data_IF_560905290188
#
_entry.id   IF_560905290188
#
_cell.length_a   1.000
_cell.length_b   1.000
_cell.length_c   1.000
_cell.angle_alpha   90.00
_cell.angle_beta   90.00
_cell.angle_gamma   90.00
#
_symmetry.space_group_name_H-M   'P 1'
#
loop_
_entity.id
_entity.type
_entity.pdbx_description
1 polymer ?
#
# COMPACT_ATOMS: atom_id res chain seq x y z
N UNK A 1 -25.95 45.96 -3.06
CA UNK A 1 -26.00 44.48 -3.89
C UNK A 1 -25.43 43.29 -3.14
N UNK A 2 -26.22 42.99 -1.72
CA UNK A 2 -25.45 42.01 -0.47
C UNK A 2 -25.95 40.84 -0.80
N UNK A 3 -25.05 40.32 -0.90
CA UNK A 3 -25.35 38.79 -1.41
C UNK A 3 -25.42 38.07 0.25
N UNK A 4 -27.11 37.26 0.84
CA UNK A 4 -26.69 36.85 2.01
C UNK A 4 -26.18 35.44 1.58
N UNK A 5 -25.68 34.76 2.57
CA UNK A 5 -24.94 33.40 3.06
C UNK A 5 -26.12 32.86 3.37
N UNK A 6 -26.26 31.75 3.18
CA UNK A 6 -27.58 30.84 4.09
C UNK A 6 -26.46 29.81 4.83
N UNK A 7 -26.34 29.83 6.11
CA UNK A 7 -26.09 28.28 6.44
C UNK A 7 -27.33 27.49 6.94
N UNK A 8 -26.96 26.75 6.20
CA UNK A 8 -28.13 25.24 6.43
C UNK A 8 -27.78 24.04 5.61
N UNK A 9 -26.77 23.21 5.73
CA UNK A 9 -27.18 21.86 5.74
C UNK A 9 -26.19 21.19 6.27
N UNK A 10 -25.87 20.72 7.65
CA UNK A 10 -25.14 20.00 7.91
C UNK A 10 -25.95 18.57 9.19
N UNK A 11 -26.65 18.23 8.84
CA UNK A 11 -27.00 16.54 9.67
C UNK A 11 -26.89 16.13 8.26
N UNK A 12 -25.76 15.24 8.42
CA UNK A 12 -25.72 13.69 7.65
C UNK A 12 -25.19 13.06 8.46
N UNK A 13 -25.77 12.82 9.35
CA UNK A 13 -25.55 11.51 10.42
C UNK A 13 -26.61 10.42 9.39
N UNK A 14 -25.90 9.26 8.62
CA UNK A 14 -25.90 8.17 9.42
C UNK A 14 -24.90 7.37 9.86
N UNK A 15 -24.04 7.35 10.48
CA UNK A 15 -23.18 6.26 10.91
C UNK A 15 -23.97 5.15 11.34
N UNK A 16 -24.06 4.26 10.44
CA UNK A 16 -24.92 3.10 10.34
C UNK A 16 -23.69 2.38 10.78
N UNK A 17 -23.36 2.18 12.38
CA UNK A 17 -23.12 1.23 12.56
C UNK A 17 -23.61 -0.26 12.25
N UNK A 18 -22.76 -1.47 11.36
CA UNK A 18 -22.85 -2.68 11.21
C UNK A 18 -22.10 -3.76 11.86
N UNK A 19 -22.79 -4.58 13.07
CA UNK A 19 -21.76 -5.37 14.01
C UNK A 19 -21.42 -6.66 12.49
N UNK A 20 -20.10 -6.61 12.73
CA UNK A 20 -19.51 -7.83 11.91
C UNK A 20 -19.84 -8.91 12.34
N UNK A 21 -20.55 -9.72 11.68
CA UNK A 21 -21.10 -11.28 11.70
C UNK A 21 -20.42 -12.10 12.52
N UNK A 22 -19.14 -11.82 12.11
CA UNK A 22 -17.62 -12.80 13.21
C UNK A 22 -17.71 -12.41 14.20
N UNK A 23 -17.40 -11.62 14.69
CA UNK A 23 -16.77 -10.95 16.42
C UNK A 23 -17.82 -10.09 16.97
N UNK A 24 -18.65 -9.62 16.35
CA UNK A 24 -19.70 -8.57 16.54
C UNK A 24 -19.57 -7.31 17.19
N UNK A 25 -17.56 -6.97 16.42
CA UNK A 25 -17.35 -5.62 16.73
C UNK A 25 -18.13 -4.85 15.63
N UNK A 26 -18.65 -3.78 16.28
CA UNK A 26 -19.20 -2.23 15.85
C UNK A 26 -18.39 -1.40 14.25
N UNK A 27 -18.57 -1.49 13.21
CA UNK A 27 -17.98 -0.98 12.13
C UNK A 27 -18.61 0.12 11.48
N UNK A 28 -17.70 0.96 11.53
CA UNK A 28 -17.96 2.38 11.28
C UNK A 28 -17.25 2.85 9.72
N UNK A 29 -18.60 3.00 8.94
CA UNK A 29 -18.47 3.53 7.72
C UNK A 29 -18.13 2.24 6.44
N UNK A 30 -17.74 2.23 5.22
CA UNK A 30 -17.58 1.33 4.17
C UNK A 30 -16.06 0.50 4.41
N UNK A 31 -16.16 0.06 5.41
CA UNK A 31 -15.04 -1.20 5.32
C UNK A 31 -15.06 -2.73 4.71
N UNK A 32 -14.36 -2.53 3.93
CA UNK A 32 -14.09 -3.96 3.73
C UNK A 32 -13.61 -5.29 3.86
N UNK A 33 -13.16 -5.34 4.66
CA UNK A 33 -12.38 -6.06 6.20
C UNK A 33 -12.64 -5.40 7.29
N UNK A 34 -13.16 -6.45 8.13
CA UNK A 34 -12.98 -5.68 9.60
C UNK A 34 -11.78 -6.10 9.95
N UNK A 35 -11.24 -4.70 10.87
CA UNK A 35 -10.16 -4.99 11.39
C UNK A 35 -9.65 -5.07 12.41
N UNK A 36 -10.96 -6.41 13.12
CA UNK A 36 -10.63 -7.37 14.61
C UNK A 36 -10.15 -8.16 14.23
N UNK A 37 -11.52 -9.13 13.34
CA UNK A 37 -10.87 -10.20 12.73
C UNK A 37 -10.15 -10.70 11.55
N UNK A 38 -9.94 -9.37 10.35
CA UNK A 38 -9.41 -9.76 9.22
C UNK A 38 -10.12 -10.36 8.06
N UNK A 39 -11.71 -10.66 8.42
CA UNK A 39 -12.36 -11.46 7.48
C UNK A 39 -12.76 -10.20 6.72
N UNK A 40 -13.40 -10.25 5.61
CA UNK A 40 -14.06 -10.18 4.31
C UNK A 40 -15.57 -9.50 4.96
N UNK A 41 -16.00 -8.02 5.08
CA UNK A 41 -17.22 -8.30 5.42
C UNK A 41 -18.37 -8.14 4.21
N UNK A 42 -18.82 -9.75 3.77
CA UNK A 42 -19.56 -9.36 2.67
C UNK A 42 -21.13 -8.83 2.86
N UNK A 43 -20.93 -7.40 3.10
CA UNK A 43 -21.54 -6.62 3.37
C UNK A 43 -22.71 -7.00 1.78
N UNK A 44 -23.41 -7.38 1.32
CA UNK A 44 -24.13 -7.30 0.23
C UNK A 44 -25.26 -6.05 0.49
N UNK A 45 -24.98 -4.92 0.44
CA UNK A 45 -25.68 -4.06 0.57
C UNK A 45 -25.60 -3.03 -1.13
N UNK A 46 -27.65 -3.89 -1.25
CA UNK A 46 -28.11 -3.61 -2.28
C UNK A 46 -28.10 -3.51 -3.90
N UNK A 47 -28.11 -5.25 -3.87
CA UNK A 47 -28.19 -5.16 -5.26
C UNK A 47 -29.10 -6.51 -5.28
N UNK A 48 -30.24 -5.87 -4.95
CA UNK A 48 -31.65 -5.88 -5.62
C UNK A 48 -32.89 -4.71 -5.88
N UNK A 49 -33.10 -4.40 -6.74
CA UNK A 49 -33.95 -3.49 -7.34
C UNK A 49 -33.84 -3.25 -8.85
N UNK A 50 -33.61 -4.16 -9.47
CA UNK A 50 -34.51 -4.05 -11.16
C UNK A 50 -34.46 -5.49 -12.10
N UNK A 51 -35.23 -5.98 -12.56
CA UNK A 51 -35.91 -7.41 -13.11
C UNK A 51 -36.12 -8.37 -12.12
N UNK A 52 -37.08 -9.40 -12.12
CA UNK A 52 -38.71 -9.72 -13.12
C UNK A 52 -39.27 -11.03 -11.96
N UNK A 53 -40.63 -10.73 -11.65
CA UNK A 53 -41.46 -12.21 -11.92
C UNK A 53 -41.36 -13.27 -10.43
N UNK A 54 -42.32 -12.73 -10.09
CA UNK A 54 -43.61 -13.45 -9.32
C UNK A 54 -43.13 -15.24 -8.83
N UNK A 55 -43.68 -15.31 -7.93
CA UNK A 55 -44.55 -16.27 -7.36
C UNK A 55 -44.76 -16.15 -5.64
N UNK A 56 -45.89 -15.87 -5.12
CA UNK A 56 -46.41 -16.75 -4.35
C UNK A 56 -46.16 -17.74 -2.95
N UNK A 57 -45.36 -17.54 -1.95
CA UNK A 57 -45.23 -19.10 -1.27
C UNK A 57 -45.62 -18.07 -0.01
N UNK A 58 -46.64 -18.38 1.09
CA UNK A 58 -46.67 -17.89 2.45
C UNK A 58 -45.54 -18.82 3.26
N UNK A 59 -44.85 -17.36 3.60
CA UNK A 59 -43.99 -17.81 4.58
C UNK A 59 -44.37 -16.78 5.76
N UNK A 60 -44.91 -16.77 6.74
CA UNK A 60 -45.40 -16.00 8.07
C UNK A 60 -43.98 -15.65 8.57
N UNK A 61 -44.07 -14.41 8.91
CA UNK A 61 -42.53 -13.92 9.26
C UNK A 61 -42.90 -13.91 10.71
N UNK A 62 -43.07 -14.76 11.67
CA UNK A 62 -42.47 -14.70 13.33
C UNK A 62 -42.50 -13.27 13.79
N UNK A 63 -42.73 -12.29 14.30
CA UNK A 63 -42.65 -11.17 14.94
C UNK A 63 -41.73 -11.69 16.37
N UNK A 64 -40.60 -11.47 16.04
CA UNK A 64 -39.75 -11.30 17.04
C UNK A 64 -39.35 -10.11 17.61
N UNK A 65 -40.83 -9.78 18.59
CA UNK A 65 -40.78 -8.60 19.23
C UNK A 65 -39.17 -8.49 20.07
N UNK A 66 -38.77 -7.03 19.87
CA UNK A 66 -37.93 -7.47 21.35
C UNK A 66 -38.03 -7.27 22.40
N UNK A 67 -38.29 -7.90 23.57
CA UNK A 67 -38.17 -7.60 24.70
C UNK A 67 -37.44 -6.04 25.19
N UNK A 68 -38.17 -5.26 26.11
CA UNK A 68 -37.58 -4.23 26.26
C UNK A 68 -36.88 -5.00 27.36
N UNK A 69 -35.53 -5.23 26.80
CA UNK A 69 -34.30 -5.38 28.00
C UNK A 69 -34.44 -3.97 28.92
N UNK A 70 -34.83 -4.62 30.19
CA UNK A 70 -35.04 -3.24 31.68
C UNK A 70 -33.39 -3.33 31.84
N UNK A 71 -32.39 -2.57 31.93
CA UNK A 71 -31.50 -2.75 32.67
C UNK A 71 -31.98 -2.12 34.22
N UNK A 72 -32.44 -2.70 34.97
CA UNK A 72 -33.12 -2.35 36.68
C UNK A 72 -32.39 -0.94 36.75
N UNK A 73 -32.36 -0.09 36.81
CA UNK A 73 -32.49 1.34 37.28
C UNK A 73 -32.89 1.59 38.74
N UNK A 74 -32.14 0.53 39.73
CA UNK A 74 -32.00 0.56 40.63
C UNK A 74 -31.16 1.57 41.24
N UNK A 75 -31.33 3.09 41.21
CA UNK A 75 -30.89 4.05 41.88
C UNK A 75 -31.98 4.61 42.85
N UNK A 76 -32.15 3.57 43.43
CA UNK A 76 -32.52 4.25 44.95
C UNK A 76 -31.06 4.24 46.17
N UNK A 77 -30.25 5.20 45.51
CA UNK A 77 -29.29 5.83 46.26
C UNK A 77 -29.89 7.28 46.64
N UNK A 78 -30.58 6.99 48.34
CA UNK A 78 -31.21 8.17 49.29
C UNK A 78 -29.91 9.59 49.27
N UNK A 79 -30.86 10.09 48.41
CA UNK A 79 -30.16 11.22 48.54
C UNK A 79 -30.37 12.36 50.20
N UNK A 80 -28.90 11.75 50.53
CA UNK A 80 -28.39 12.65 51.26
C UNK A 80 -27.40 13.86 51.10
N UNK A 81 -27.95 14.99 51.08
CA UNK A 81 -27.61 16.41 50.78
C UNK A 81 -26.30 16.49 51.36
N UNK A 82 -25.38 16.27 50.58
CA UNK A 82 -23.72 16.86 51.45
C UNK A 82 -24.34 18.51 51.81
N UNK A 83 -23.67 18.54 53.06
CA UNK A 83 -23.83 19.74 53.62
C UNK A 83 -22.32 20.36 53.40
N UNK A 84 -22.54 21.71 53.02
CA UNK A 84 -21.62 22.42 51.91
C UNK A 84 -20.70 23.36 53.28
N UNK A 85 -19.61 22.50 53.43
CA UNK A 85 -18.59 22.72 54.33
C UNK A 85 -17.45 22.50 55.40
N UNK A 86 -17.51 21.28 54.12
CA UNK A 86 -16.02 20.53 55.28
C UNK A 86 -15.08 19.67 54.27
N UNK A 87 -15.62 19.61 52.65
CA UNK A 87 -14.64 18.79 51.68
C UNK A 87 -13.88 19.46 51.04
N UNK A 88 -13.04 20.96 51.17
CA UNK A 88 -12.00 21.77 50.75
C UNK A 88 -10.85 20.92 50.77
N UNK A 89 -10.50 20.15 51.74
CA UNK A 89 -8.74 19.58 52.70
C UNK A 89 -9.24 18.39 52.07
N UNK A 90 -9.52 17.55 51.23
CA UNK A 90 -9.04 16.23 50.75
C UNK A 90 -9.20 16.13 49.26
N UNK A 91 -9.55 17.10 48.54
CA UNK A 91 -9.38 16.99 47.15
C UNK A 91 -8.02 17.31 46.36
N UNK A 92 -7.16 17.92 47.17
CA UNK A 92 -6.08 18.20 46.87
C UNK A 92 -5.19 17.20 46.20
N UNK A 93 -4.95 16.19 47.14
CA UNK A 93 -4.03 14.39 46.80
C UNK A 93 -5.11 13.55 46.16
N UNK A 94 -6.57 13.71 45.64
CA UNK A 94 -7.17 12.88 44.28
C UNK A 94 -6.68 13.88 43.12
N UNK A 95 -6.37 15.21 42.99
CA UNK A 95 -5.63 15.55 41.78
C UNK A 95 -4.54 15.51 41.44
N UNK A 96 -3.91 14.93 42.12
CA UNK A 96 -2.16 14.59 42.43
C UNK A 96 -2.31 13.21 41.40
N UNK A 97 -2.65 12.51 42.43
CA UNK A 97 -3.15 10.93 42.05
C UNK A 97 -3.70 10.86 40.77
N UNK A 98 -5.03 11.67 40.20
CA UNK A 98 -5.48 11.31 38.90
C UNK A 98 -4.44 12.20 37.89
N UNK A 99 -3.37 13.23 38.08
CA UNK A 99 -2.45 13.76 37.21
C UNK A 99 -1.71 12.63 36.80
N UNK A 100 -0.83 12.37 38.10
CA UNK A 100 -0.17 11.28 37.59
C UNK A 100 -0.22 10.24 37.09
N UNK A 101 -1.39 9.36 37.39
CA UNK A 101 -2.37 8.28 36.72
C UNK A 101 -2.28 8.85 34.72
N UNK A 102 -2.30 9.78 34.83
CA UNK A 102 -2.98 10.30 33.69
C UNK A 102 -1.66 10.67 32.47
N UNK A 103 -0.48 11.46 33.51
CA UNK A 103 0.51 11.50 32.62
C UNK A 103 1.78 9.66 32.71
N UNK A 104 1.02 8.89 33.56
CA UNK A 104 1.67 7.49 33.22
C UNK A 104 1.32 7.01 31.97
N UNK A 105 -0.28 7.25 31.83
CA UNK A 105 -0.84 6.53 30.88
C UNK A 105 -0.67 7.22 29.34
N UNK A 106 -0.43 8.76 29.55
CA UNK A 106 -0.06 9.15 28.26
C UNK A 106 1.59 8.64 27.71
N UNK A 107 2.61 8.66 28.86
CA UNK A 107 4.06 7.60 28.84
C UNK A 107 3.86 6.28 28.27
N UNK A 108 3.17 5.58 28.84
CA UNK A 108 2.74 4.37 28.17
C UNK A 108 1.94 4.57 26.85
N UNK A 109 1.29 4.96 26.68
CA UNK A 109 0.34 5.32 25.61
C UNK A 109 1.59 5.08 24.20
N UNK A 110 2.54 6.73 24.41
CA UNK A 110 3.53 6.99 23.70
C UNK A 110 4.74 5.68 23.30
N UNK A 111 4.93 5.26 24.65
CA UNK A 111 5.73 3.98 23.92
C UNK A 111 5.18 2.79 23.20
N UNK A 112 4.06 2.37 23.45
CA UNK A 112 3.11 1.43 22.76
C UNK A 112 3.23 1.64 21.57
N UNK A 113 2.99 3.12 21.19
CA UNK A 113 3.05 3.77 19.65
C UNK A 113 4.20 3.79 18.93
N UNK A 114 5.39 4.05 19.41
CA UNK A 114 6.44 3.90 19.12
C UNK A 114 6.94 2.31 18.75
N UNK A 115 6.96 1.62 19.90
CA UNK A 115 6.76 -0.17 19.63
C UNK A 115 5.75 -0.30 18.30
N UNK A 116 4.61 0.05 18.34
CA UNK A 116 3.94 -0.01 16.68
C UNK A 116 4.29 0.17 15.55
N UNK A 117 5.11 2.10 15.54
CA UNK A 117 6.16 2.28 14.98
C UNK A 117 7.25 1.43 14.05
N UNK A 118 7.62 0.65 15.34
CA UNK A 118 8.67 0.24 14.80
C UNK A 118 8.79 -1.37 14.27
N UNK A 119 7.65 -1.73 15.19
CA UNK A 119 6.93 -3.30 14.00
C UNK A 119 6.14 -2.46 12.58
N UNK A 120 5.91 -2.30 12.29
CA UNK A 120 5.55 -1.39 11.24
C UNK A 120 6.42 -1.13 10.24
N UNK A 121 7.73 -0.57 10.71
CA UNK A 121 9.12 -0.08 10.25
C UNK A 121 9.48 -1.67 9.53
N UNK A 122 9.36 -2.54 10.57
CA UNK A 122 10.28 -4.00 10.02
C UNK A 122 9.47 -4.71 9.17
N UNK A 123 8.22 -4.70 9.45
CA UNK A 123 7.35 -5.34 8.49
C UNK A 123 7.64 -5.05 7.07
N UNK A 124 7.51 -3.44 7.03
CA UNK A 124 7.64 -2.61 5.46
C UNK A 124 9.03 -3.12 4.82
N UNK A 125 10.51 -3.01 5.66
CA UNK A 125 11.42 -3.17 5.42
C UNK A 125 11.79 -5.33 5.07
N UNK A 126 11.20 -5.62 5.59
CA UNK A 126 10.98 -7.06 5.27
C UNK A 126 10.56 -7.54 3.60
N UNK A 127 8.80 -6.92 3.67
CA UNK A 127 8.65 -6.78 2.58
C UNK A 127 9.55 -6.26 1.31
N UNK A 128 9.91 -5.30 1.57
CA UNK A 128 11.19 -4.71 0.58
C UNK A 128 12.32 -5.74 0.18
N UNK A 129 12.80 -6.15 1.21
CA UNK A 129 14.13 -7.20 1.01
C UNK A 129 12.97 -8.60 0.48
N UNK A 130 12.14 -9.18 0.52
CA UNK A 130 11.46 -10.25 -0.10
C UNK A 130 11.25 -9.72 -1.59
N UNK A 131 10.74 -8.44 -1.90
CA UNK A 131 10.40 -7.79 -3.06
C UNK A 131 11.90 -7.94 -3.74
N UNK A 132 12.77 -7.56 -3.22
CA UNK A 132 14.16 -7.60 -4.24
C UNK A 132 15.20 -8.72 -4.08
N UNK A 133 14.80 -9.33 -3.60
CA UNK A 133 15.01 -10.61 -3.64
C UNK A 133 14.31 -12.18 -4.54
N UNK A 134 12.85 -11.55 -5.05
CA UNK A 134 11.96 -12.41 -5.68
C UNK A 134 12.38 -12.00 -6.97
N UNK A 135 12.96 -10.17 -7.27
CA UNK A 135 13.52 -9.79 -8.64
C UNK A 135 14.93 -10.44 -9.00
N UNK A 136 15.96 -10.54 -7.90
CA UNK A 136 16.51 -11.22 -7.60
C UNK A 136 16.55 -12.87 -8.55
N UNK A 137 15.77 -13.30 -8.00
CA UNK A 137 15.35 -14.68 -8.11
C UNK A 137 14.95 -15.08 -9.61
N UNK A 138 14.43 -14.49 -10.02
CA UNK A 138 13.35 -13.87 -11.84
C UNK A 138 14.64 -13.74 -12.01
N UNK A 139 15.58 -12.62 -11.99
CA UNK A 139 16.88 -12.66 -13.12
C UNK A 139 17.00 -10.98 -13.76
N UNK A 140 15.97 -10.73 -13.20
CA UNK A 140 15.43 -8.76 -13.16
C UNK A 140 16.50 -8.31 -12.28
N UNK A 141 17.68 -7.70 -12.85
CA UNK A 141 19.14 -7.64 -12.30
C UNK A 141 18.73 -5.80 -11.91
N UNK A 142 18.04 -5.18 -13.17
CA UNK A 142 17.74 -3.88 -13.02
C UNK A 142 16.67 -3.39 -12.39
N UNK A 143 15.83 -4.81 -11.91
CA UNK A 143 14.20 -4.45 -10.82
C UNK A 143 15.30 -4.27 -8.99
N UNK A 144 15.85 -5.67 -9.29
CA UNK A 144 16.68 -5.76 -7.83
C UNK A 144 17.33 -4.60 -7.69
N UNK A 145 18.38 -4.22 -8.16
CA UNK A 145 19.32 -2.79 -7.99
C UNK A 145 18.29 -1.62 -7.91
N UNK A 146 17.42 -1.49 -8.48
CA UNK A 146 16.24 -0.23 -8.33
C UNK A 146 16.14 -0.12 -6.73
N UNK A 147 15.40 -1.54 -6.61
CA UNK A 147 14.86 -1.38 -4.92
C UNK A 147 16.28 -1.69 -4.32
N UNK A 148 17.54 -2.47 -4.02
CA UNK A 148 19.20 -2.53 -3.68
C UNK A 148 18.94 -1.03 -3.46
N UNK A 149 19.27 -0.24 -4.24
CA UNK A 149 19.05 1.44 -4.36
C UNK A 149 18.26 1.92 -2.86
N UNK A 150 17.12 1.94 -3.24
CA UNK A 150 16.00 2.52 -2.11
C UNK A 150 15.86 1.95 -0.24
N UNK A 151 16.54 0.63 -0.50
CA UNK A 151 16.68 -0.17 0.73
C UNK A 151 18.14 0.73 1.64
N UNK A 152 19.56 0.53 0.48
CA UNK A 152 20.44 0.98 1.04
C UNK A 152 20.98 2.65 1.73
N UNK A 153 19.59 3.49 0.96
CA UNK A 153 19.79 4.64 1.40
C UNK A 153 18.72 4.97 2.81
N UNK A 154 18.16 3.94 3.26
CA UNK A 154 17.43 3.49 4.45
C UNK A 154 18.09 2.91 5.52
N UNK A 155 19.04 1.81 4.70
CA UNK A 155 19.48 0.89 6.13
C UNK A 155 20.78 0.47 5.15
N UNK A 156 21.83 1.21 5.76
CA UNK A 156 23.39 0.99 4.63
C UNK A 156 23.88 -0.09 5.76
N UNK A 157 23.73 -0.19 6.69
CA UNK A 157 24.64 -1.00 8.11
C UNK A 157 23.50 -2.74 7.60
N UNK A 158 22.52 -2.55 7.10
CA UNK A 158 21.57 -3.65 7.85
C UNK A 158 22.35 -4.69 6.98
N UNK A 159 22.26 -5.68 7.47
CA UNK A 159 23.19 -7.36 6.88
C UNK A 159 22.25 -7.84 5.84
N UNK A 160 21.49 -8.03 6.10
CA UNK A 160 20.54 -8.69 4.79
C UNK A 160 20.66 -7.62 3.36
N UNK A 161 20.86 -6.29 3.75
CA UNK A 161 20.78 -5.59 2.54
C UNK A 161 22.22 -5.66 1.93
N UNK A 162 23.64 -5.94 2.73
CA UNK A 162 24.48 -6.33 2.29
C UNK A 162 25.07 -7.55 1.69
N UNK A 163 24.23 -8.51 2.34
CA UNK A 163 24.07 -9.96 1.56
C UNK A 163 23.69 -10.00 0.56
N UNK A 164 22.83 -8.89 0.32
CA UNK A 164 21.76 -8.78 -1.08
C UNK A 164 22.58 -7.92 -2.08
N UNK A 165 23.14 -7.49 -1.50
CA UNK A 165 24.39 -6.11 -3.16
C UNK A 165 24.98 -7.30 -3.33
N UNK A 166 25.98 -8.41 -2.46
CA UNK A 166 26.84 -9.16 -2.76
C UNK A 166 26.60 -9.67 -3.62
N UNK A 167 25.21 -10.58 -3.34
CA UNK A 167 24.54 -11.91 -4.44
C UNK A 167 24.33 -10.78 -5.84
N UNK A 168 23.47 -9.89 -6.04
CA UNK A 168 23.45 -8.72 -6.60
C UNK A 168 24.89 -8.96 -8.10
N UNK A 169 26.08 -8.54 -7.36
CA UNK A 169 27.10 -8.38 -7.70
C UNK A 169 27.47 -9.17 -8.38
N UNK A 170 27.38 -10.41 -7.54
CA UNK A 170 27.91 -11.84 -8.25
C UNK A 170 27.32 -12.55 -9.67
N UNK A 171 25.96 -11.89 -9.63
CA UNK A 171 25.08 -12.54 -10.79
C UNK A 171 25.48 -11.90 -11.77
N UNK A 172 25.49 -10.74 -11.31
CA UNK A 172 26.29 -9.63 -12.83
C UNK A 172 27.71 -10.05 -13.31
N UNK A 173 28.46 -10.14 -12.28
CA UNK A 173 29.91 -11.05 -12.85
C UNK A 173 29.46 -12.11 -13.95
N UNK A 174 28.41 -13.32 -13.81
CA UNK A 174 28.30 -14.49 -13.89
C UNK A 174 27.34 -13.95 -15.41
N UNK A 175 26.50 -12.82 -15.70
CA UNK A 175 26.02 -12.34 -16.80
C UNK A 175 26.73 -11.82 -17.43
N UNK A 176 28.21 -11.23 -17.16
CA UNK A 176 29.96 -10.58 -17.70
C UNK A 176 30.09 -11.26 -18.51
N UNK A 177 30.43 -12.53 -17.90
CA UNK A 177 31.19 -13.76 -18.33
C UNK A 177 30.54 -14.52 -19.08
N UNK A 178 29.12 -14.41 -18.91
CA UNK A 178 28.30 -15.38 -19.99
C UNK A 178 28.08 -14.58 -21.26
N UNK A 179 28.27 -13.45 -21.34
CA UNK A 179 28.01 -12.59 -22.54
C UNK A 179 29.25 -12.67 -23.20
N UNK A 180 30.68 -12.82 -22.60
CA UNK A 180 31.91 -12.38 -23.10
C UNK A 180 32.04 -13.83 -23.94
N UNK A 181 31.60 -14.82 -23.21
CA UNK A 181 31.76 -16.37 -23.64
C UNK A 181 30.95 -16.44 -24.68
N UNK A 182 29.68 -15.76 -24.87
CA UNK A 182 28.52 -16.40 -26.32
C UNK A 182 29.45 -15.27 -27.14
N UNK A 183 29.67 -14.09 -26.59
CA UNK A 183 30.85 -13.04 -27.85
C UNK A 183 32.36 -13.96 -28.56
N UNK A 184 33.18 -14.71 -27.72
CA UNK A 184 33.88 -15.23 -28.09
C UNK A 184 33.23 -16.59 -29.01
N UNK A 185 32.50 -17.36 -28.80
CA UNK A 185 31.96 -18.47 -29.64
C UNK A 185 31.40 -18.01 -30.86
N UNK A 186 30.75 -16.92 -30.63
CA UNK A 186 29.90 -16.29 -31.49
C UNK A 186 31.62 -16.00 -32.87
N UNK A 187 32.33 -15.00 -32.32
CA UNK A 187 33.69 -15.06 -32.92
C UNK A 187 34.42 -15.93 -33.84
N UNK A 188 34.26 -17.15 -32.79
CA UNK A 188 35.10 -18.37 -33.44
C UNK A 188 33.82 -19.14 -34.39
N UNK A 189 32.34 -19.11 -34.23
CA UNK A 189 31.84 -19.83 -35.36
C UNK A 189 32.13 -18.64 -36.57
N UNK A 190 32.31 -17.32 -36.45
CA UNK A 190 32.55 -16.62 -37.53
C UNK A 190 33.94 -16.60 -38.24
N UNK A 191 35.02 -16.82 -37.59
CA UNK A 191 36.23 -17.69 -37.79
C UNK A 191 36.23 -18.97 -38.93
N UNK A 192 35.77 -19.46 -37.99
CA UNK A 192 34.89 -21.71 -39.00
C UNK A 192 34.40 -21.06 -40.29
N UNK A 193 33.08 -20.35 -40.30
CA UNK A 193 32.21 -20.53 -41.62
C UNK A 193 33.51 -19.54 -42.43
N UNK A 194 34.67 -18.64 -42.28
CA UNK A 194 35.29 -17.81 -43.39
C UNK A 194 34.50 -16.37 -43.78
N UNK A 195 33.79 -16.01 -42.32
CA UNK A 195 32.96 -14.82 -42.12
C UNK A 195 33.66 -13.76 -41.61
N UNK A 196 34.64 -14.53 -41.06
CA UNK A 196 35.94 -12.96 -40.37
C UNK A 196 37.02 -12.13 -41.24
N UNK A 197 36.55 -12.55 -42.68
CA UNK A 197 37.53 -11.15 -43.86
C UNK A 197 36.55 -10.13 -43.05
N UNK A 198 37.80 -9.00 -42.32
CA UNK A 198 37.33 -7.75 -41.72
C UNK A 198 36.97 -7.21 -43.12
N UNK A 199 35.56 -7.00 -43.09
CA UNK A 199 34.67 -5.88 -43.98
C UNK A 199 35.90 -4.90 -43.20
N UNK A 200 36.21 -4.06 -44.54
CA UNK A 200 37.29 -3.09 -44.35
C UNK A 200 36.64 -1.69 -43.76
N UNK A 201 36.72 -1.81 -42.21
CA UNK A 201 36.97 -0.12 -41.64
C UNK A 201 35.65 0.74 -42.31
N UNK A 202 34.12 0.85 -41.77
CA UNK A 202 33.96 1.84 -42.43
C UNK A 202 34.76 2.76 -42.75
N UNK A 203 34.96 3.47 -43.70
CA UNK A 203 35.16 5.10 -44.23
C UNK A 203 35.03 5.46 -43.50
N UNK A 204 36.30 6.25 -42.46
CA UNK A 204 35.74 7.49 -41.32
C UNK A 204 34.63 8.49 -41.96
N UNK A 205 33.42 8.66 -41.48
CA UNK A 205 31.92 9.44 -41.44
C UNK A 205 32.85 10.46 -42.27
N UNK A 206 32.36 11.74 -43.20
CA UNK A 206 32.45 12.57 -43.57
C UNK A 206 32.14 13.25 -42.07
N UNK A 207 32.81 14.72 -41.83
CA UNK A 207 32.55 15.23 -40.99
C UNK A 207 31.25 15.72 -40.72
N UNK A 208 30.21 15.50 -40.23
CA UNK A 208 28.83 15.46 -39.40
C UNK A 208 28.89 17.11 -39.90
N UNK A 209 28.64 18.13 -41.14
CA UNK A 209 28.22 19.06 -41.11
C UNK A 209 27.72 19.70 -39.93
N UNK A 210 27.93 20.74 -39.53
CA UNK A 210 27.52 21.70 -38.11
C UNK A 210 26.30 21.87 -38.46
N UNK A 211 24.97 21.04 -38.13
CA UNK A 211 23.72 21.16 -37.99
C UNK A 211 23.69 22.79 -36.91
N UNK A 212 22.81 23.64 -37.41
CA UNK A 212 22.83 24.72 -37.01
C UNK A 212 22.30 24.65 -35.15
N UNK A 213 22.32 25.59 -34.60
CA UNK A 213 21.76 25.35 -33.06
C UNK A 213 20.51 25.36 -32.91
N UNK A 214 20.02 24.55 -33.05
CA UNK A 214 18.44 24.12 -32.56
C UNK A 214 18.55 24.62 -31.49
N UNK A 215 18.01 25.70 -31.25
CA UNK A 215 17.46 26.63 -29.76
C UNK A 215 16.85 25.32 -29.06
N UNK A 216 17.09 25.47 -27.53
CA UNK A 216 16.68 24.71 -26.59
C UNK A 216 14.55 25.16 -26.62
N UNK A 217 13.96 24.00 -27.01
CA UNK A 217 12.68 23.96 -26.68
C UNK A 217 12.48 24.27 -24.74
N UNK A 218 11.39 25.04 -24.98
CA UNK A 218 11.31 25.17 -23.63
C UNK A 218 9.93 24.03 -22.93
N UNK A 219 10.31 24.09 -21.67
CA UNK A 219 9.98 23.08 -21.03
C UNK A 219 8.32 23.15 -21.16
N UNK A 220 7.80 22.06 -21.97
CA UNK A 220 6.39 21.66 -22.13
C UNK A 220 5.54 21.24 -20.69
N UNK A 221 4.52 21.46 -20.42
CA UNK A 221 4.13 21.10 -19.54
C UNK A 221 3.25 20.57 -19.53
N UNK A 222 3.12 18.82 -19.91
CA UNK A 222 2.49 17.56 -19.37
C UNK A 222 1.15 17.58 -20.22
N UNK A 223 0.99 17.05 -21.20
CA UNK A 223 -0.26 15.57 -21.50
C UNK A 223 0.53 14.54 -21.27
N UNK A 224 -0.30 13.51 -20.60
CA UNK A 224 -0.59 12.43 -20.90
C UNK A 224 -0.02 11.86 -22.44
N UNK A 225 0.56 10.66 -22.19
CA UNK A 225 0.78 10.12 -24.07
C UNK A 225 0.10 8.33 -23.70
N UNK A 226 -0.61 8.42 -24.63
CA UNK A 226 -1.92 6.81 -24.44
C UNK A 226 -0.53 6.12 -25.47
N UNK A 227 0.41 6.36 -25.72
CA UNK A 227 0.74 5.84 -27.69
C UNK A 227 1.73 4.28 -26.83
N UNK A 228 2.06 3.90 -25.36
CA UNK A 228 2.84 2.43 -25.41
C UNK A 228 1.95 1.28 -25.06
N UNK A 229 1.25 0.99 -25.38
CA UNK A 229 0.05 -0.40 -25.76
C UNK A 229 0.46 -1.30 -27.03
N UNK A 230 0.79 -0.33 -28.18
CA UNK A 230 0.69 -0.57 -29.59
C UNK A 230 1.97 -1.77 -29.58
N UNK A 231 3.08 -1.79 -29.25
CA UNK A 231 4.04 -2.48 -29.28
C UNK A 231 4.45 -4.01 -28.89
N UNK A 232 3.12 -4.00 -27.60
CA UNK A 232 3.43 -5.58 -27.30
C UNK A 232 1.96 -6.57 -28.43
N UNK A 233 1.44 -6.02 -29.02
CA UNK A 233 0.19 -6.86 -29.19
C UNK A 233 0.66 -6.98 -31.26
N UNK A 234 1.72 -6.85 -31.57
CA UNK A 234 2.58 -6.97 -32.76
C UNK A 234 3.32 -8.25 -32.37
N UNK A 235 4.05 -7.88 -31.52
CA UNK A 235 4.98 -9.17 -31.12
C UNK A 235 4.18 -10.33 -30.35
N UNK A 236 2.93 -10.41 -29.94
CA UNK A 236 2.36 -11.21 -29.59
C UNK A 236 1.45 -12.19 -30.94
N UNK A 237 1.21 -11.40 -31.72
CA UNK A 237 0.63 -11.90 -33.19
C UNK A 237 2.10 -12.71 -33.89
N UNK A 238 3.11 -12.39 -33.75
CA UNK A 238 4.43 -13.33 -34.18
C UNK A 238 4.63 -14.81 -33.95
N UNK A 239 4.36 -14.73 -32.63
CA UNK A 239 4.21 -15.92 -31.69
C UNK A 239 3.72 -17.08 -32.35
N UNK A 240 2.50 -16.66 -32.59
CA UNK A 240 1.51 -17.37 -32.86
C UNK A 240 1.02 -17.96 -34.18
N UNK A 241 2.06 -17.70 -35.13
CA UNK A 241 2.35 -17.75 -36.35
C UNK A 241 3.76 -19.46 -37.08
N UNK A 242 3.96 -19.59 -35.36
CA UNK A 242 5.28 -20.60 -35.80
C UNK A 242 4.65 -21.98 -35.30
N UNK A 243 3.85 -22.02 -36.25
CA UNK A 243 3.18 -23.54 -36.33
C UNK A 243 3.24 -24.48 -37.77
#
# INVERSE_FOLDING_TARGET
MSRLVQPGLANSEPDFSVPCQRCAAQLYGRVKFCPYCGEDASLTFGASATDEIQEDVDAEPARFVPAPFEWQEEALVHAVAPRPGAVLKRSAIGAVAALVLLVLALALGYLYVDKQHETNRSREFSAKLAQAQGALSRGDLSAAERALVVLAAAHPDHPGVRDLRNELDRRGREQDAKREQLREATQKAARVLGLAEPSPSPAPAPPAAQAPPIAAPAPEIGTADPGRSGCNDTLAALALCER
#
